data_IF_478818358417
#
_entry.id   IF_478818358417
#
_cell.length_a   1.000
_cell.length_b   1.000
_cell.length_c   1.000
_cell.angle_alpha   90.00
_cell.angle_beta   90.00
_cell.angle_gamma   90.00
#
_symmetry.space_group_name_H-M   'P 1'
#
loop_
_entity.id
_entity.type
_entity.pdbx_description
1 polymer ?
#
# COMPACT_ATOMS: atom_id res chain seq x y z
N UNK A 1 25.64 -6.59 -19.70
CA UNK A 1 26.85 -7.07 -18.94
C UNK A 1 25.77 -8.47 -18.08
N UNK A 2 26.55 -9.52 -18.27
CA UNK A 2 26.09 -10.46 -17.43
C UNK A 2 25.68 -10.32 -15.66
N UNK A 3 24.53 -10.82 -15.50
CA UNK A 3 24.08 -10.26 -13.97
C UNK A 3 25.26 -11.40 -13.19
N UNK A 4 25.10 -10.89 -11.98
CA UNK A 4 26.14 -11.49 -11.25
C UNK A 4 25.98 -12.77 -10.40
N UNK A 5 26.16 -14.08 -10.01
CA UNK A 5 25.49 -15.10 -9.57
C UNK A 5 25.05 -14.78 -8.19
N UNK A 6 25.35 -13.78 -7.25
CA UNK A 6 24.04 -13.63 -6.57
C UNK A 6 23.16 -12.95 -7.14
N UNK A 7 23.09 -12.60 -7.62
CA UNK A 7 21.78 -11.53 -8.29
C UNK A 7 20.92 -12.64 -9.32
N UNK A 8 21.60 -13.92 -10.00
CA UNK A 8 20.64 -14.53 -10.00
C UNK A 8 19.86 -15.50 -9.21
N UNK A 9 20.70 -16.02 -8.04
CA UNK A 9 20.12 -16.28 -6.85
C UNK A 9 18.68 -15.58 -6.22
N UNK A 10 19.11 -14.11 -6.23
CA UNK A 10 18.10 -13.41 -5.61
C UNK A 10 17.30 -13.28 -6.41
N UNK A 11 17.18 -13.29 -7.68
CA UNK A 11 15.48 -13.38 -9.00
C UNK A 11 15.08 -14.84 -8.35
N UNK A 12 15.95 -15.96 -8.30
CA UNK A 12 15.12 -16.93 -8.04
C UNK A 12 14.61 -16.80 -6.63
N UNK A 13 15.02 -16.64 -5.64
CA UNK A 13 14.22 -16.50 -4.37
C UNK A 13 13.48 -15.66 -4.42
N UNK A 14 13.45 -14.09 -4.83
CA UNK A 14 12.10 -13.20 -5.28
C UNK A 14 10.47 -14.12 -6.28
N UNK A 15 11.62 -15.25 -7.26
CA UNK A 15 10.17 -16.11 -7.56
C UNK A 15 9.65 -16.95 -7.16
N UNK A 16 10.60 -17.80 -5.87
CA UNK A 16 9.74 -18.33 -4.71
C UNK A 16 9.03 -17.44 -4.00
N UNK A 17 9.19 -16.49 -3.60
CA UNK A 17 8.50 -15.65 -2.72
C UNK A 17 7.22 -15.11 -3.46
N UNK A 18 7.21 -14.85 -5.01
CA UNK A 18 6.06 -14.49 -5.39
C UNK A 18 5.01 -16.15 -5.32
N UNK A 19 5.17 -17.31 -5.64
CA UNK A 19 4.95 -18.28 -5.78
C UNK A 19 4.34 -18.42 -4.66
N UNK A 20 4.58 -18.26 -3.02
CA UNK A 20 4.00 -18.22 -1.80
C UNK A 20 3.03 -17.29 -1.82
N UNK A 21 3.15 -16.20 -2.04
CA UNK A 21 2.55 -15.09 -2.07
C UNK A 21 0.87 -15.26 -2.92
N UNK A 22 1.05 -15.81 -4.35
CA UNK A 22 -0.13 -16.48 -5.10
C UNK A 22 -1.02 -17.85 -4.48
N UNK A 23 0.25 -18.48 -3.47
CA UNK A 23 -0.59 -19.51 -2.65
C UNK A 23 -1.41 -19.13 -1.66
N UNK A 24 -1.50 -17.71 -0.96
CA UNK A 24 -1.53 -17.24 -0.06
C UNK A 24 -2.97 -16.73 -0.08
N UNK A 25 -2.91 -16.24 -1.28
CA UNK A 25 -3.80 -15.16 -1.87
C UNK A 25 -5.30 -15.90 -1.68
N UNK A 26 -5.42 -16.76 -2.37
CA UNK A 26 -7.13 -16.83 -2.00
C UNK A 26 -7.46 -17.65 -0.15
N UNK A 27 -6.11 -17.77 0.39
CA UNK A 27 -6.26 -18.10 2.10
C UNK A 27 -6.28 -16.41 2.60
N UNK A 28 -5.94 -15.45 2.43
CA UNK A 28 -5.90 -14.82 3.12
C UNK A 28 -7.12 -13.73 2.87
N UNK A 29 -7.90 -13.39 4.49
CA UNK A 29 -8.91 -12.74 4.57
C UNK A 29 -8.59 -11.07 4.72
N UNK A 30 -10.00 -10.39 4.62
CA UNK A 30 -9.74 -8.73 5.50
C UNK A 30 -9.27 -8.73 6.22
N UNK A 31 -8.21 -7.44 7.18
CA UNK A 31 -8.17 -7.44 8.33
C UNK A 31 -8.95 -6.62 8.97
N UNK A 32 -9.37 -6.66 10.07
CA UNK A 32 -10.60 -5.88 10.97
C UNK A 32 -9.14 -4.26 11.12
N UNK A 33 -9.23 -3.06 11.24
CA UNK A 33 -8.27 -2.64 11.66
C UNK A 33 -8.88 -1.24 12.07
N UNK A 34 -8.94 -0.42 12.92
CA UNK A 34 -8.93 0.82 13.22
C UNK A 34 -8.31 2.19 12.85
N UNK A 35 -8.80 2.96 12.04
CA UNK A 35 -8.29 4.19 12.22
C UNK A 35 -8.79 5.69 13.01
N UNK A 36 -8.10 6.52 13.20
CA UNK A 36 -8.67 7.45 13.24
C UNK A 36 -9.40 8.54 12.68
N UNK A 37 -10.72 8.65 13.19
CA UNK A 37 -11.68 9.54 11.88
C UNK A 37 -11.20 10.60 10.97
N UNK A 38 -9.96 10.87 11.71
CA UNK A 38 -9.41 11.98 10.25
C UNK A 38 -8.58 11.04 9.05
N UNK A 39 -7.45 10.20 9.74
CA UNK A 39 -6.91 9.50 8.82
C UNK A 39 -8.13 8.72 7.88
N UNK A 40 -9.31 8.13 8.01
CA UNK A 40 -10.15 7.70 7.54
C UNK A 40 -10.99 8.53 6.57
N UNK A 41 -11.54 10.17 6.94
CA UNK A 41 -11.64 11.35 6.11
C UNK A 41 -10.78 11.40 4.85
N UNK A 42 -9.26 11.30 5.89
CA UNK A 42 -8.73 11.48 4.44
C UNK A 42 -8.24 10.45 3.43
N UNK A 43 -8.55 9.48 3.69
CA UNK A 43 -8.20 8.14 2.89
C UNK A 43 -9.46 8.28 1.87
N UNK A 44 -10.89 8.40 2.45
CA UNK A 44 -12.53 8.93 1.79
C UNK A 44 -11.81 9.55 0.88
N UNK A 45 -11.41 10.96 0.72
CA UNK A 45 -11.14 12.05 0.32
C UNK A 45 -10.46 11.52 -0.73
N UNK A 46 -9.20 10.96 -0.59
CA UNK A 46 -8.56 10.45 -1.70
C UNK A 46 -9.25 9.98 -2.80
N UNK A 47 -9.78 8.89 -2.60
CA UNK A 47 -10.95 8.15 -3.61
C UNK A 47 -11.48 8.74 -4.18
N UNK A 48 -12.54 9.92 -3.38
CA UNK A 48 -13.63 10.30 -3.99
C UNK A 48 -12.66 11.85 -4.81
N UNK A 49 -11.84 12.44 -4.88
CA UNK A 49 -10.70 13.11 -5.92
C UNK A 49 -11.02 12.64 -7.38
N UNK A 50 -11.47 13.75 -8.19
CA UNK A 50 -11.07 13.42 -9.54
C UNK A 50 -9.62 13.96 -9.81
N UNK A 51 -8.40 12.76 -10.55
CA UNK A 51 -7.77 13.63 -11.12
C UNK A 51 -7.35 13.97 -12.52
N UNK A 52 -7.15 15.36 -12.52
CA UNK A 52 -7.26 15.98 -13.89
C UNK A 52 -5.41 15.81 -14.66
N UNK A 53 -5.36 15.06 -15.56
CA UNK A 53 -4.08 15.26 -16.34
C UNK A 53 -3.88 13.79 -17.09
N UNK A 54 -3.42 13.52 -18.17
CA UNK A 54 -2.44 12.39 -18.53
C UNK A 54 -1.15 11.93 -18.06
N UNK A 55 -1.15 10.87 -17.47
CA UNK A 55 -0.13 10.58 -17.02
C UNK A 55 0.93 10.43 -18.17
N UNK A 56 1.93 11.10 -18.19
CA UNK A 56 3.45 11.50 -18.88
C UNK A 56 4.29 10.67 -18.31
N UNK A 57 5.60 10.80 -19.12
CA UNK A 57 6.74 9.67 -18.40
C UNK A 57 7.18 9.66 -16.91
N UNK A 58 7.11 9.13 -16.43
CA UNK A 58 7.30 8.37 -14.81
C UNK A 58 9.12 8.19 -14.80
N UNK A 59 9.29 9.10 -13.62
CA UNK A 59 10.72 7.97 -13.11
C UNK A 59 9.90 7.04 -11.56
N UNK A 60 11.16 6.57 -11.72
CA UNK A 60 10.97 4.89 -10.40
C UNK A 60 10.05 5.86 -9.40
N UNK A 61 10.56 6.69 -9.15
CA UNK A 61 10.34 7.48 -7.73
C UNK A 61 8.64 8.06 -7.79
N UNK A 62 8.66 8.83 -9.05
CA UNK A 62 6.86 9.29 -9.27
C UNK A 62 5.93 8.13 -8.83
N UNK A 63 6.32 6.83 -9.86
CA UNK A 63 5.71 6.17 -9.85
C UNK A 63 5.36 5.31 -8.43
N UNK A 64 6.73 4.86 -7.85
CA UNK A 64 6.39 4.75 -6.27
C UNK A 64 5.32 5.58 -6.13
N UNK A 65 5.46 7.02 -5.70
CA UNK A 65 4.21 7.95 -4.75
C UNK A 65 2.88 7.69 -5.99
N UNK A 66 3.03 7.70 -6.58
CA UNK A 66 1.63 7.46 -7.34
C UNK A 66 0.76 6.09 -7.07
N UNK A 67 1.68 5.18 -6.86
CA UNK A 67 1.29 4.07 -6.66
C UNK A 67 0.86 3.89 -4.90
N UNK A 68 1.81 4.75 -4.10
CA UNK A 68 1.31 4.82 -2.65
C UNK A 68 0.06 5.65 -2.61
N UNK A 69 -0.08 6.60 -3.72
CA UNK A 69 -1.66 7.28 -3.62
C UNK A 69 -3.07 6.38 -4.26
N UNK A 70 -2.43 5.66 -4.46
CA UNK A 70 -3.58 4.55 -5.47
C UNK A 70 -3.84 3.89 -4.15
N UNK A 71 -2.93 3.14 -3.83
CA UNK A 71 -2.91 2.34 -2.19
C UNK A 71 -4.04 3.24 -1.17
N UNK A 72 -3.85 4.51 -1.24
CA UNK A 72 -4.18 5.37 0.37
C UNK A 72 -6.16 5.69 -0.42
N UNK A 73 -6.59 5.51 -1.64
CA UNK A 73 -7.65 5.83 -2.28
C UNK A 73 -8.33 4.40 -2.27
N UNK A 74 -7.67 3.78 -2.44
CA UNK A 74 -8.63 1.97 -2.11
C UNK A 74 -8.88 1.59 -0.73
N UNK A 75 -8.00 2.16 0.53
CA UNK A 75 -8.49 2.29 1.57
C UNK A 75 -9.61 3.29 2.08
N UNK A 76 -9.71 4.42 1.32
CA UNK A 76 -10.56 4.82 1.17
C UNK A 76 -11.91 4.76 0.80
N UNK A 77 -12.22 3.70 -0.45
CA UNK A 77 -12.86 3.17 -0.44
C UNK A 77 -13.51 1.91 0.31
N UNK A 78 -12.77 1.12 0.48
CA UNK A 78 -12.79 0.53 1.88
C UNK A 78 -13.66 1.11 3.26
N UNK A 79 -12.98 2.25 3.61
CA UNK A 79 -14.24 3.24 4.60
C UNK A 79 -14.70 3.49 4.00
N UNK A 80 -15.39 3.89 2.83
CA UNK A 80 -16.75 4.92 2.31
C UNK A 80 -17.44 3.29 2.15
N UNK A 81 -17.42 2.21 1.51
CA UNK A 81 -18.41 1.10 1.87
C UNK A 81 -18.40 0.29 2.95
N UNK A 82 -17.30 0.13 4.30
CA UNK A 82 -17.54 -0.92 5.00
C UNK A 82 -17.10 -0.48 6.14
N UNK A 83 -17.01 0.80 6.28
CA UNK A 83 -16.16 1.71 7.59
C UNK A 83 -17.38 1.82 8.64
N UNK A 84 -17.38 1.66 9.77
CA UNK A 84 -18.46 1.89 10.70
C UNK A 84 -17.67 2.67 12.40
N UNK A 85 -18.51 3.81 12.56
CA UNK A 85 -17.90 4.77 13.13
C UNK A 85 -17.60 3.72 15.04
N UNK A 86 -16.81 4.19 15.65
CA UNK A 86 -16.77 3.57 17.28
C UNK A 86 -16.18 4.67 17.55
N UNK A 87 -16.66 5.86 18.14
CA UNK A 87 -16.46 6.71 19.37
C UNK A 87 -15.51 7.66 17.90
N UNK A 88 -14.11 7.89 18.49
CA UNK A 88 -13.41 8.92 17.32
C UNK A 88 -12.73 8.37 16.20
N UNK A 89 -13.11 6.94 16.05
CA UNK A 89 -12.43 6.04 15.32
C UNK A 89 -12.92 5.59 14.19
N UNK A 90 -12.64 4.59 13.03
CA UNK A 90 -13.38 3.89 12.06
C UNK A 90 -12.79 2.72 12.04
N UNK A 91 -13.42 1.91 12.20
CA UNK A 91 -13.38 0.47 12.09
C UNK A 91 -13.68 -0.07 10.94
N UNK A 92 -12.57 -0.51 10.18
CA UNK A 92 -13.11 -1.32 8.73
C UNK A 92 -12.12 -2.53 8.40
N UNK A 93 -13.15 -2.94 7.22
CA UNK A 93 -12.23 -4.63 7.11
C UNK A 93 -11.47 -4.09 5.78
N UNK A 94 -10.29 -4.00 5.85
CA UNK A 94 -9.53 -3.90 5.12
C UNK A 94 -8.53 -5.22 4.45
N UNK A 95 -8.23 -5.25 2.93
CA UNK A 95 -7.52 -6.34 2.58
C UNK A 95 -6.17 -6.29 3.18
N UNK A 96 -5.54 -7.10 3.18
CA UNK A 96 -3.72 -7.47 3.83
C UNK A 96 -3.01 -6.84 2.94
N UNK A 97 -3.14 -6.85 1.43
CA UNK A 97 -2.81 -5.61 0.74
C UNK A 97 -2.02 -3.99 0.86
N UNK A 98 -4.06 -4.08 1.35
CA UNK A 98 -4.57 -2.23 1.83
C UNK A 98 -3.36 -2.25 2.98
N UNK A 99 -3.64 -2.83 4.05
CA UNK A 99 -2.83 -2.90 5.12
C UNK A 99 -1.01 -3.27 5.10
N UNK A 100 -0.94 -3.79 4.43
CA UNK A 100 0.50 -3.94 3.65
C UNK A 100 1.16 -2.40 3.27
N UNK A 101 0.58 -2.29 2.05
CA UNK A 101 0.76 -0.80 1.41
C UNK A 101 0.98 0.36 2.83
N UNK A 102 -0.01 0.39 3.72
CA UNK A 102 0.29 1.18 4.38
C UNK A 102 1.39 1.31 5.29
N UNK A 103 1.52 0.08 6.05
CA UNK A 103 3.31 0.13 6.37
C UNK A 103 3.92 -0.27 5.63
N UNK A 104 4.28 -0.24 4.58
CA UNK A 104 5.60 -0.29 3.86
C UNK A 104 5.82 1.26 3.77
N UNK A 105 5.31 2.11 3.27
CA UNK A 105 4.54 3.26 3.35
C UNK A 105 5.28 4.02 4.41
N UNK A 106 5.10 3.75 5.39
CA UNK A 106 5.40 4.10 6.97
C UNK A 106 6.91 3.39 7.17
N UNK A 107 6.99 2.29 6.84
CA UNK A 107 8.69 1.60 7.10
C UNK A 107 9.83 2.95 5.66
N UNK A 108 9.26 3.19 4.65
CA UNK A 108 10.34 3.70 4.07
C UNK A 108 11.00 5.08 4.42
N UNK A 109 9.15 5.85 5.06
CA UNK A 109 9.51 7.26 5.55
C UNK A 109 10.19 7.14 6.82
N UNK A 110 10.35 6.08 7.45
CA UNK A 110 11.28 5.65 8.82
C UNK A 110 12.77 5.72 8.55
N UNK A 111 12.90 4.63 7.42
CA UNK A 111 14.19 4.78 6.66
C UNK A 111 14.60 5.81 6.10
N UNK A 112 14.21 6.67 5.12
CA UNK A 112 14.76 7.90 5.00
C UNK A 112 14.99 9.13 6.65
N UNK A 113 14.40 8.79 7.42
CA UNK A 113 14.54 9.57 8.92
C UNK A 113 15.32 9.05 9.12
N UNK A 114 16.54 7.76 9.38
CA UNK A 114 17.80 7.69 9.61
C UNK A 114 18.91 7.51 9.06
N UNK A 115 18.63 8.18 7.66
CA UNK A 115 19.74 8.44 6.81
C UNK A 115 19.62 9.64 7.13
N UNK A 116 19.37 11.15 7.58
CA UNK A 116 19.65 12.19 7.38
C UNK A 116 20.54 12.72 8.91
N UNK A 117 21.28 12.99 8.58
CA UNK A 117 22.87 13.85 9.53
C UNK A 117 22.61 14.72 10.11
#
# INVERSE_FOLDING_TARGET
MDESPEYIRYRQDSAVLAEIGRFLDPQVARLTVRLSGDLARAAAAAWDRDEEGEAGEETAEQARVRDRAASLALIGLAVSDRGVASGEEIVVDLDVTEVAAALLAAYDEDVISLESP
#
